data_IF_501838349673
#
_entry.id   IF_501838349673
#
_cell.length_a   1.000
_cell.length_b   1.000
_cell.length_c   1.000
_cell.angle_alpha   90.00
_cell.angle_beta   90.00
_cell.angle_gamma   90.00
#
_symmetry.space_group_name_H-M   'P 1'
#
loop_
_entity.id
_entity.type
_entity.pdbx_description
1 polymer ?
#
# COMPACT_ATOMS: atom_id res chain seq x y z
N UNK A 1 4.05 12.45 7.50
CA UNK A 1 2.34 12.79 7.41
C UNK A 1 1.46 11.33 7.99
N UNK A 2 0.49 11.19 8.00
CA UNK A 2 -0.37 9.80 7.65
C UNK A 2 -0.52 9.67 6.40
N UNK A 3 -0.29 8.31 6.04
CA UNK A 3 -1.29 7.56 4.97
C UNK A 3 -2.20 6.66 5.30
N UNK A 4 -3.31 6.29 4.58
CA UNK A 4 -4.08 5.17 4.79
C UNK A 4 -3.99 4.78 3.51
N UNK A 5 -3.75 3.11 3.39
CA UNK A 5 -3.35 2.71 1.95
C UNK A 5 -4.05 1.40 2.00
N UNK A 6 -5.57 1.14 0.65
CA UNK A 6 -6.54 0.36 0.52
C UNK A 6 -5.58 -0.41 -0.80
N UNK A 7 -5.42 -1.61 -0.90
CA UNK A 7 -4.62 -2.85 -1.28
C UNK A 7 -5.17 -3.47 -1.74
N UNK A 8 -5.70 -3.51 -3.34
CA UNK A 8 -6.43 -5.04 -3.57
C UNK A 8 -6.03 -6.26 -3.62
N UNK A 9 -6.68 -7.43 -3.30
CA UNK A 9 -5.75 -8.55 -2.99
C UNK A 9 -5.28 -9.04 -3.75
N UNK A 10 -5.13 -9.25 -4.98
CA UNK A 10 -4.57 -9.31 -6.40
C UNK A 10 -2.84 -8.49 -6.48
N UNK A 11 -2.98 -7.19 -5.79
CA UNK A 11 -1.47 -6.50 -5.76
C UNK A 11 -1.06 -6.69 -4.55
N UNK A 12 -1.31 -7.50 -3.17
CA UNK A 12 -0.86 -7.53 -1.86
C UNK A 12 0.27 -8.22 -1.99
N UNK A 13 0.92 -9.00 -2.55
CA UNK A 13 2.26 -9.82 -3.43
C UNK A 13 3.22 -8.38 -3.66
N UNK A 14 2.84 -7.74 -4.85
CA UNK A 14 4.00 -6.29 -5.26
C UNK A 14 3.71 -5.77 -3.98
N UNK A 15 2.87 -5.09 -3.49
CA UNK A 15 2.77 -4.45 -2.50
C UNK A 15 3.33 -4.10 -1.50
N UNK A 16 3.38 -5.52 -0.73
CA UNK A 16 4.59 -6.26 0.47
C UNK A 16 5.78 -5.91 -0.19
N UNK A 17 6.26 -6.01 -1.73
CA UNK A 17 7.67 -5.87 -1.91
C UNK A 17 8.09 -4.43 -2.22
N UNK A 18 7.13 -3.75 -2.59
CA UNK A 18 6.97 -2.01 -2.93
C UNK A 18 7.34 -1.73 -0.97
N UNK A 19 6.63 -2.16 0.26
CA UNK A 19 6.53 -1.73 1.31
C UNK A 19 8.28 -2.14 1.71
N UNK A 20 8.65 -3.23 1.32
CA UNK A 20 10.14 -4.04 1.56
C UNK A 20 11.24 -2.86 1.21
N UNK A 21 11.04 -2.01 -0.01
CA UNK A 21 11.90 -1.59 -1.01
C UNK A 21 11.82 -0.35 -0.33
N UNK A 22 10.55 0.38 0.59
CA UNK A 22 10.51 1.58 0.92
C UNK A 22 10.68 1.84 2.71
N UNK A 23 10.43 0.62 3.43
CA UNK A 23 10.45 0.94 4.42
C UNK A 23 12.07 0.00 5.67
N UNK A 24 11.55 -0.35 6.49
CA UNK A 24 13.04 -0.61 6.89
C UNK A 24 13.57 -1.96 6.59
N UNK A 25 12.81 -2.82 6.08
CA UNK A 25 13.65 -4.37 5.67
C UNK A 25 12.50 -5.20 5.79
N UNK A 26 13.17 -6.47 5.78
CA UNK A 26 12.40 -7.54 5.67
C UNK A 26 11.07 -7.81 5.98
N UNK A 27 11.00 -7.76 7.39
CA UNK A 27 9.45 -7.61 8.28
C UNK A 27 8.68 -6.51 7.50
N UNK A 28 8.57 -6.08 6.54
CA UNK A 28 7.77 -5.05 5.73
C UNK A 28 7.26 -5.91 4.70
N UNK A 29 7.47 -7.39 4.38
CA UNK A 29 7.13 -8.20 3.93
C UNK A 29 5.02 -8.57 4.59
N UNK A 30 4.72 -8.26 5.86
CA UNK A 30 3.67 -8.36 5.77
C UNK A 30 2.76 -6.97 5.97
N UNK A 31 3.28 -5.64 5.62
CA UNK A 31 2.78 -4.98 5.51
C UNK A 31 1.24 -4.51 5.22
N UNK A 32 0.74 -5.37 4.45
CA UNK A 32 -0.32 -5.58 3.51
C UNK A 32 -1.00 -7.06 3.79
N UNK A 33 -1.79 -6.79 4.40
CA UNK A 33 -2.87 -8.67 4.88
C UNK A 33 -4.07 -8.43 4.66
N UNK A 34 -5.04 -9.03 4.65
CA UNK A 34 -6.65 -9.27 4.45
C UNK A 34 -7.13 -9.06 5.60
N UNK A 35 -7.52 -7.77 6.15
CA UNK A 35 -8.40 -8.44 7.34
C UNK A 35 -9.84 -8.33 7.15
N UNK A 36 -10.30 -8.43 5.94
CA UNK A 36 -11.75 -8.73 5.97
C UNK A 36 -12.60 -7.45 5.38
N UNK A 37 -11.95 -6.14 4.98
CA UNK A 37 -12.51 -5.19 4.20
C UNK A 37 -12.67 -5.21 2.64
N UNK A 38 -14.07 -4.69 2.34
CA UNK A 38 -14.74 -4.99 1.07
C UNK A 38 -15.28 -3.86 0.10
N UNK A 39 -15.03 -3.59 -0.91
CA UNK A 39 -15.69 -2.41 -1.35
C UNK A 39 -16.33 -2.86 -2.73
N UNK A 40 -17.07 -2.83 -3.41
CA UNK A 40 -18.05 -3.61 -4.38
C UNK A 40 -17.93 -4.94 -4.42
N UNK A 41 -17.77 -5.81 -3.30
CA UNK A 41 -17.49 -7.39 -3.24
C UNK A 41 -15.94 -7.25 -3.35
N UNK A 42 -14.70 -6.53 -4.20
CA UNK A 42 -13.44 -6.87 -3.80
C UNK A 42 -12.83 -6.88 -2.56
N UNK A 43 -11.95 -7.58 -2.30
CA UNK A 43 -11.42 -7.60 -1.12
C UNK A 43 -9.89 -6.56 -0.94
N UNK A 44 -9.90 -5.86 -0.03
CA UNK A 44 -8.64 -4.82 0.04
C UNK A 44 -8.00 -4.90 1.47
N UNK A 45 -6.76 -4.84 1.98
CA UNK A 45 -5.52 -4.99 2.71
C UNK A 45 -5.87 -3.54 3.04
N UNK A 46 -5.98 -3.05 4.00
CA UNK A 46 -5.99 -1.85 4.80
C UNK A 46 -4.89 -2.00 5.58
N UNK A 47 -3.93 -0.80 5.50
CA UNK A 47 -2.78 -0.44 6.73
C UNK A 47 -2.64 1.54 6.64
N UNK A 48 -2.37 1.91 7.80
CA UNK A 48 -2.35 2.92 7.79
C UNK A 48 -0.71 3.34 8.52
N UNK A 49 0.25 4.21 8.37
CA UNK A 49 1.30 4.68 8.47
C UNK A 49 1.96 5.89 8.42
N UNK A 50 2.79 6.35 9.25
CA UNK A 50 3.81 7.36 9.02
C UNK A 50 4.49 7.58 7.53
N UNK A 51 3.81 8.12 6.84
CA UNK A 51 4.52 8.55 5.71
C UNK A 51 5.74 9.75 5.46
N UNK A 52 7.11 9.28 5.55
CA UNK A 52 8.07 10.38 5.48
C UNK A 52 7.99 10.71 4.10
N UNK A 53 8.47 12.46 3.82
CA UNK A 53 8.63 13.19 2.72
C UNK A 53 9.64 12.54 1.64
N UNK A 54 10.77 11.50 2.28
CA UNK A 54 11.39 11.07 1.38
C UNK A 54 10.88 9.91 0.64
N UNK A 55 9.71 8.97 1.21
CA UNK A 55 9.31 7.92 1.28
C UNK A 55 8.17 8.41 -0.34
N UNK A 56 7.70 9.69 0.03
CA UNK A 56 7.14 10.44 -1.15
C UNK A 56 7.68 10.47 -2.61
N UNK A 57 8.94 10.74 -2.04
CA UNK A 57 10.09 11.20 -3.08
C UNK A 57 10.39 9.94 -4.19
N UNK A 58 10.93 8.68 -3.35
CA UNK A 58 11.14 7.41 -3.84
C UNK A 58 10.35 7.00 -4.69
N UNK A 59 8.88 6.66 -4.28
CA UNK A 59 7.68 6.45 -5.02
C UNK A 59 7.73 7.17 -6.66
N UNK A 60 8.57 8.21 -6.84
CA UNK A 60 8.75 9.30 -7.83
C UNK A 60 9.34 8.30 -8.54
N UNK A 61 10.31 7.65 -8.70
CA UNK A 61 11.51 6.69 -9.14
C UNK A 61 11.38 5.35 -9.59
N UNK A 62 12.05 4.69 -10.39
CA UNK A 62 12.02 3.13 -10.68
C UNK A 62 12.89 2.88 -9.21
N UNK A 63 12.07 1.59 -8.32
CA UNK A 63 12.97 1.08 -7.09
C UNK A 63 14.14 0.18 -7.75
N UNK A 64 15.38 0.95 -6.82
CA UNK A 64 16.71 0.06 -6.84
C UNK A 64 16.54 -1.13 -5.95
N UNK A 65 17.33 -2.51 -6.10
CA UNK A 65 17.55 -3.44 -4.81
C UNK A 65 18.08 -2.90 -3.30
N UNK A 66 17.27 -2.94 -2.52
CA UNK A 66 17.87 -2.22 -1.35
C UNK A 66 18.94 -3.07 -0.71
N UNK A 67 19.94 -2.19 0.05
CA UNK A 67 21.45 -2.52 0.40
C UNK A 67 21.07 -3.50 1.00
N UNK A 68 20.02 -4.00 2.06
CA UNK A 68 20.06 -5.09 3.39
C UNK A 68 19.44 -6.05 2.10
N UNK A 69 18.94 -6.07 1.01
CA UNK A 69 18.45 -7.18 0.55
C UNK A 69 19.41 -8.20 -0.47
N UNK A 70 21.01 -8.86 0.52
CA UNK A 70 22.03 -9.06 0.25
C UNK A 70 21.09 -11.09 -0.28
N UNK A 71 20.15 -11.28 0.43
CA UNK A 71 19.78 -12.15 -0.01
C UNK A 71 18.84 -12.66 -1.26
N UNK A 72 18.46 -11.72 -1.92
CA UNK A 72 17.41 -11.21 -2.68
C UNK A 72 15.91 -11.59 -2.84
N UNK A 73 15.85 -11.55 -1.34
CA UNK A 73 14.50 -12.02 -0.99
C UNK A 73 13.40 -10.80 -1.63
N UNK A 74 13.38 -9.52 -1.73
CA UNK A 74 12.81 -8.64 -2.60
C UNK A 74 12.81 -9.10 -4.17
N UNK A 75 11.17 -9.29 -4.74
CA UNK A 75 10.65 -8.48 -5.97
C UNK A 75 10.97 -8.11 -6.58
N UNK A 76 11.86 -6.78 -6.75
CA UNK A 76 12.16 -5.33 -7.23
C UNK A 76 11.06 -5.12 -8.29
N UNK A 77 10.74 -6.34 -9.33
CA UNK A 77 9.91 -5.99 -10.66
C UNK A 77 8.96 -5.98 -10.05
N UNK A 78 8.01 -6.66 -8.76
CA UNK A 78 7.08 -6.76 -8.31
C UNK A 78 6.99 -5.22 -7.74
N UNK A 79 7.64 -4.40 -6.76
CA UNK A 79 7.84 -3.23 -5.98
C UNK A 79 7.69 -2.77 -7.15
N UNK A 80 8.31 -2.36 -8.17
CA UNK A 80 7.92 -1.29 -9.00
C UNK A 80 6.62 -1.46 -10.10
N UNK A 81 5.69 -2.44 -10.48
CA UNK A 81 4.47 -2.62 -10.81
C UNK A 81 3.61 -2.09 -9.50
N UNK A 82 3.81 -2.20 -8.52
CA UNK A 82 3.34 -1.29 -7.48
C UNK A 82 3.54 0.07 -6.92
N UNK A 83 4.33 0.11 -7.23
CA UNK A 83 4.73 1.69 -7.35
C UNK A 83 4.38 2.58 -8.52
N UNK A 84 3.90 2.13 -9.67
CA UNK A 84 3.09 2.31 -10.69
C UNK A 84 1.66 2.41 -10.59
N UNK A 85 1.19 1.55 -9.89
CA UNK A 85 -0.35 1.23 -9.33
C UNK A 85 -0.59 2.05 -8.10
N UNK A 86 0.53 2.85 -7.40
CA UNK A 86 0.40 3.89 -6.45
C UNK A 86 -0.63 4.81 -6.45
N UNK A 87 -1.63 5.56 -6.31
CA UNK A 87 -2.19 6.75 -6.63
C UNK A 87 -3.03 7.19 -5.41
N UNK A 88 -1.34 8.13 -5.02
CA UNK A 88 -1.79 8.94 -3.03
C UNK A 88 -2.40 10.12 -3.67
N UNK A 89 -3.59 10.60 -3.17
CA UNK A 89 -4.42 11.99 -2.89
C UNK A 89 -4.52 12.51 -1.45
N UNK A 90 -4.17 13.80 -1.37
CA UNK A 90 -4.68 14.44 -0.33
C UNK A 90 -6.72 14.58 -0.10
N UNK A 91 -7.14 14.05 -1.54
CA UNK A 91 -8.87 13.89 -1.76
C UNK A 91 -9.16 12.43 -1.48
N UNK A 92 -10.53 12.47 -1.40
CA UNK A 92 -11.39 11.05 -0.96
C UNK A 92 -11.07 10.41 -2.10
N UNK A 93 -10.92 8.81 -2.18
CA UNK A 93 -10.74 8.40 -3.51
C UNK A 93 -11.63 6.93 -3.12
N UNK A 94 -12.33 6.66 -4.12
CA UNK A 94 -13.02 5.58 -3.87
C UNK A 94 -11.89 3.85 -4.14
N UNK A 95 -11.79 2.92 -3.23
CA UNK A 95 -11.35 1.94 -3.61
C UNK A 95 -11.41 1.67 -5.26
N UNK A 96 -10.52 0.61 -5.88
CA UNK A 96 -10.58 0.27 -7.33
C UNK A 96 -9.94 -1.20 -7.27
N UNK A 97 -9.93 -2.34 -8.07
CA UNK A 97 -9.45 -3.55 -8.37
C UNK A 97 -7.69 -3.17 -9.02
N UNK A 98 -7.58 -2.23 -9.89
CA UNK A 98 -6.95 -1.67 -10.63
C UNK A 98 -6.08 -0.90 -10.03
N UNK A 99 -5.82 -0.48 -9.10
CA UNK A 99 -4.97 0.87 -8.33
C UNK A 99 -4.86 0.74 -6.78
N UNK A 100 -3.89 0.53 -6.24
CA UNK A 100 -3.33 0.66 -5.33
C UNK A 100 -4.07 2.46 -4.20
N UNK A 101 -4.37 2.44 -4.05
CA UNK A 101 -5.36 3.82 -3.45
C UNK A 101 -4.50 4.32 -1.94
N UNK A 102 -4.12 5.55 -1.75
CA UNK A 102 -3.44 5.93 -0.81
C UNK A 102 -4.32 7.27 -0.44
N UNK A 103 -4.72 7.42 0.96
CA UNK A 103 -5.34 8.89 1.34
C UNK A 103 -4.63 9.55 2.19
N UNK A 104 -3.95 10.81 1.91
CA UNK A 104 -2.94 11.58 2.62
C UNK A 104 -3.91 12.06 3.58
N UNK A 105 -3.56 12.50 4.96
CA UNK A 105 -4.24 13.02 6.12
C UNK A 105 -5.02 12.93 6.66
N UNK A 106 -6.27 12.29 6.87
CA UNK A 106 -6.70 11.49 8.04
C UNK A 106 -6.73 10.27 8.67
N UNK A 107 -6.62 10.31 9.86
CA UNK A 107 -6.50 9.29 10.21
C UNK A 107 -7.64 7.87 9.75
N UNK A 108 -6.77 6.71 9.78
CA UNK A 108 -7.70 5.54 9.00
C UNK A 108 -8.66 4.95 9.74
N UNK A 109 -9.46 5.15 9.63
CA UNK A 109 -10.90 5.76 10.48
C UNK A 109 -11.72 6.39 9.29
N UNK A 110 -11.39 7.23 9.66
CA UNK A 110 -12.21 8.32 8.28
C UNK A 110 -11.78 8.03 7.00
N UNK A 111 -10.78 7.85 6.45
CA UNK A 111 -10.01 7.20 5.43
C UNK A 111 -10.77 5.96 4.71
N UNK A 112 -11.20 5.29 5.46
CA UNK A 112 -12.07 3.91 5.69
C UNK A 112 -13.79 4.42 5.45
N UNK A 113 -14.11 5.17 6.00
CA UNK A 113 -15.31 5.79 6.16
C UNK A 113 -15.63 6.81 4.78
N UNK A 114 -14.81 7.25 4.14
CA UNK A 114 -14.83 8.51 3.13
C UNK A 114 -14.41 7.44 1.79
N UNK A 115 -13.90 6.35 1.69
CA UNK A 115 -13.53 5.39 0.71
C UNK A 115 -14.82 4.21 0.78
N UNK A 116 -15.63 4.27 1.65
CA UNK A 116 -17.03 3.21 2.03
C UNK A 116 -16.33 1.87 2.02
N UNK A 117 -15.49 1.30 2.13
CA UNK A 117 -15.46 0.47 2.62
C UNK A 117 -16.07 -0.12 3.89
N UNK A 118 -16.32 -1.39 3.15
CA UNK A 118 -17.38 -2.49 4.74
C UNK A 118 -16.66 -3.46 5.20
N UNK A 119 -16.60 -3.80 6.13
CA UNK A 119 -16.53 -4.83 7.04
C UNK A 119 -16.81 -6.34 6.63
N UNK A 120 -15.95 -7.47 6.64
CA UNK A 120 -16.72 -8.40 6.07
C UNK A 120 -16.68 -9.26 7.44
N UNK A 121 -18.11 -9.62 8.01
CA UNK A 121 -18.19 -10.73 8.89
C UNK A 121 -17.96 -11.93 8.54
N UNK A 122 -16.69 -12.82 8.14
CA UNK A 122 -16.08 -13.60 7.62
C UNK A 122 -15.71 -14.58 9.13
#
# INVERSE_FOLDING_TARGET
MIVTVFCPEQHIDDANNLAMCLAFGPADADTYRLEGWSFDGVQYAVTSFPAPAQMMQAVGYPLGRPSWDNSKLVNVAGANRARVMLDLSPEAMPPRPDAIVGRIGPMARQAINDAGLVWLDL
#
